data_IF_135573893680
#
_entry.id   IF_135573893680
#
_cell.length_a   1.000
_cell.length_b   1.000
_cell.length_c   1.000
_cell.angle_alpha   90.00
_cell.angle_beta   90.00
_cell.angle_gamma   90.00
#
_symmetry.space_group_name_H-M   'P 1'
#
loop_
_entity.id
_entity.type
_entity.pdbx_description
1 polymer ?
#
# COMPACT_ATOMS: atom_id res chain seq x y z
N UNK A 1 -12.57 12.64 16.68
CA UNK A 1 -13.20 12.14 15.26
C UNK A 1 -12.84 11.04 15.42
N UNK A 2 -13.99 10.03 14.67
CA UNK A 2 -12.96 8.67 14.38
C UNK A 2 -12.01 8.86 12.99
N UNK A 3 -11.08 8.35 13.15
CA UNK A 3 -9.95 8.01 11.81
C UNK A 3 -10.06 7.45 10.68
N UNK A 4 -10.52 7.80 9.78
CA UNK A 4 -10.88 6.96 8.40
C UNK A 4 -9.84 7.03 7.33
N UNK A 5 -9.12 5.89 6.96
CA UNK A 5 -7.76 6.36 6.40
C UNK A 5 -7.95 5.33 5.09
N UNK A 6 -8.36 5.70 4.11
CA UNK A 6 -8.34 5.07 2.60
C UNK A 6 -6.88 5.00 2.01
N UNK A 7 -6.55 3.53 1.65
CA UNK A 7 -5.22 2.66 1.34
C UNK A 7 -5.20 3.13 -0.22
N UNK A 8 -4.80 3.33 -1.03
CA UNK A 8 -4.90 3.21 -2.79
C UNK A 8 -3.67 3.09 -3.07
N UNK A 9 -3.33 1.49 -3.33
CA UNK A 9 -2.05 1.02 -4.07
C UNK A 9 -2.91 0.53 -5.67
N UNK A 10 -1.85 -0.23 -5.96
CA UNK A 10 -2.24 -0.59 -7.42
C UNK A 10 -2.13 -2.77 -7.59
N UNK A 11 -1.51 -3.23 -6.49
CA UNK A 11 -1.04 -4.54 -5.99
C UNK A 11 -1.18 -5.27 -5.18
N UNK A 12 -1.64 -6.62 -5.41
CA UNK A 12 -1.41 -7.43 -3.56
C UNK A 12 -0.01 -7.60 -3.27
N UNK A 13 0.34 -7.00 -2.25
CA UNK A 13 1.74 -6.80 -2.14
C UNK A 13 2.21 -5.35 -1.38
N UNK A 14 1.71 -4.33 -2.03
CA UNK A 14 2.25 -3.25 -2.19
C UNK A 14 2.30 -2.82 -0.33
N UNK A 15 1.23 -3.20 -0.32
CA UNK A 15 1.22 -2.71 1.53
C UNK A 15 1.86 -3.24 2.66
N UNK A 16 2.39 -4.01 2.58
CA UNK A 16 2.98 -5.05 3.46
C UNK A 16 4.50 -5.03 3.82
N UNK A 17 5.09 -4.21 3.19
CA UNK A 17 6.44 -3.67 3.41
C UNK A 17 6.32 -2.29 4.06
N UNK A 18 5.99 -1.14 3.19
CA UNK A 18 5.92 0.06 3.95
C UNK A 18 5.06 0.41 4.45
N UNK A 19 3.57 0.33 4.78
CA UNK A 19 2.83 0.34 5.32
C UNK A 19 1.77 -0.55 6.64
N UNK A 20 2.23 -1.72 6.56
CA UNK A 20 1.49 -2.89 7.00
C UNK A 20 1.49 -2.75 8.75
N UNK A 21 3.11 -1.53 9.06
CA UNK A 21 2.79 -1.73 10.31
C UNK A 21 1.84 0.08 11.36
N UNK A 22 2.09 0.83 10.03
CA UNK A 22 1.10 2.07 10.28
C UNK A 22 -0.26 1.82 10.59
N UNK A 23 -0.71 0.76 9.42
CA UNK A 23 -2.30 0.75 9.54
C UNK A 23 -2.63 -0.38 10.79
N UNK A 24 -1.69 -1.72 11.03
CA UNK A 24 -1.93 -1.98 12.07
C UNK A 24 -1.84 -1.27 13.44
N UNK A 25 -0.90 -0.21 13.59
CA UNK A 25 -1.06 0.58 14.70
C UNK A 25 -2.38 1.68 14.53
N UNK A 26 -2.80 2.26 13.47
CA UNK A 26 -4.42 2.59 13.57
C UNK A 26 -4.89 2.37 13.84
N UNK A 27 -5.44 0.97 13.42
CA UNK A 27 -6.31 0.10 13.54
C UNK A 27 -6.68 -0.24 15.16
N UNK A 28 -5.56 -0.30 16.16
CA UNK A 28 -5.37 -0.71 17.53
C UNK A 28 -5.47 0.55 18.28
N UNK A 29 -5.57 2.05 17.50
CA UNK A 29 -6.01 3.10 18.03
C UNK A 29 -7.40 3.45 17.54
N UNK A 30 -7.96 2.46 17.27
CA UNK A 30 -9.60 3.12 16.61
C UNK A 30 -10.07 3.25 15.41
N UNK A 31 -8.80 3.55 14.53
CA UNK A 31 -8.97 3.76 12.89
C UNK A 31 -9.63 2.83 12.61
N UNK A 32 -10.69 3.03 11.02
CA UNK A 32 -11.12 2.80 9.97
C UNK A 32 -10.11 2.85 9.06
N UNK A 33 -10.11 1.82 8.65
CA UNK A 33 -9.20 1.50 7.53
C UNK A 33 -9.81 0.66 6.17
N UNK A 34 -10.05 1.73 4.91
CA UNK A 34 -10.40 0.77 3.51
C UNK A 34 -9.17 1.01 2.94
N UNK A 35 -8.93 -0.27 2.04
CA UNK A 35 -7.66 -0.89 1.30
C UNK A 35 -8.53 -0.98 -0.09
N UNK A 36 -8.49 0.19 -0.93
CA UNK A 36 -8.54 -0.33 -2.47
C UNK A 36 -7.07 -0.70 -3.04
N UNK A 37 -7.62 -1.82 -3.44
CA UNK A 37 -5.89 -2.48 -4.82
C UNK A 37 -6.72 -2.31 -5.91
N UNK A 38 -6.11 -1.77 -6.94
CA UNK A 38 -6.79 -1.49 -8.55
C UNK A 38 -6.77 -2.61 -9.32
N UNK A 39 -5.78 -3.59 -9.10
CA UNK A 39 -5.55 -4.91 -10.09
C UNK A 39 -5.51 -5.79 -9.05
N UNK A 40 -4.86 -7.17 -9.80
CA UNK A 40 -4.67 -8.46 -9.15
C UNK A 40 -2.86 -8.83 -9.42
N UNK A 41 -2.71 -7.95 -9.53
CA UNK A 41 -0.92 -8.44 -10.03
C UNK A 41 -0.62 -9.83 -10.77
N UNK A 42 -1.46 -9.94 -11.83
CA UNK A 42 -1.58 -11.17 -12.57
C UNK A 42 -0.33 -11.43 -13.42
N UNK A 43 0.02 -9.95 -13.54
CA UNK A 43 0.95 -10.22 -14.72
C UNK A 43 2.65 -9.90 -13.90
N UNK A 44 2.37 -10.44 -12.33
CA UNK A 44 3.83 -10.16 -11.61
C UNK A 44 5.17 -11.61 -12.15
N UNK A 45 6.27 -11.41 -11.87
CA UNK A 45 7.21 -12.62 -12.37
C UNK A 45 7.14 -13.88 -11.53
N UNK A 46 7.15 -13.27 -9.94
CA UNK A 46 7.04 -14.33 -9.35
C UNK A 46 5.97 -15.11 -9.46
N UNK A 47 6.20 -16.79 -9.08
CA UNK A 47 5.23 -17.60 -9.06
C UNK A 47 5.31 -18.85 -7.95
N UNK A 48 6.06 -18.33 -6.90
CA UNK A 48 6.30 -18.69 -5.81
C UNK A 48 7.78 -19.10 -5.38
N UNK A 49 8.47 -19.88 -4.16
CA UNK A 49 9.60 -20.56 -4.06
C UNK A 49 9.45 -21.48 -3.43
N UNK A 50 9.15 -22.95 -3.69
CA UNK A 50 9.11 -23.18 -5.19
C UNK A 50 7.83 -22.94 -6.03
N UNK A 51 8.16 -22.83 -6.79
CA UNK A 51 7.01 -22.06 -7.95
C UNK A 51 5.79 -23.66 -7.54
N UNK A 52 4.58 -22.31 -7.21
CA UNK A 52 3.20 -22.89 -6.81
C UNK A 52 2.23 -22.81 -7.62
N UNK A 53 2.44 -21.22 -8.28
CA UNK A 53 1.17 -20.57 -9.27
C UNK A 53 1.55 -20.94 -10.93
N UNK A 54 0.79 -20.40 -11.66
CA UNK A 54 1.32 -20.03 -12.92
C UNK A 54 0.49 -18.57 -13.31
N UNK A 55 0.37 -18.29 -15.09
CA UNK A 55 -0.36 -17.25 -15.19
C UNK A 55 -1.95 -17.72 -15.45
N UNK A 56 -2.21 -18.67 -15.21
CA UNK A 56 -3.73 -18.59 -14.93
C UNK A 56 -4.45 -18.67 -13.35
N UNK A 57 -3.27 -19.06 -12.54
CA UNK A 57 -4.05 -19.18 -10.87
C UNK A 57 -3.09 -18.05 -10.32
N UNK A 58 -2.37 -17.46 -10.47
CA UNK A 58 -1.27 -15.99 -10.37
C UNK A 58 -3.13 -15.34 -9.45
N UNK A 59 -3.87 -14.35 -10.12
CA UNK A 59 -4.48 -13.46 -9.92
C UNK A 59 -5.61 -14.01 -8.52
N UNK A 60 -5.68 -15.19 -8.54
CA UNK A 60 -6.62 -15.91 -7.76
C UNK A 60 -5.58 -16.27 -6.39
N UNK A 61 -4.46 -16.59 -6.76
CA UNK A 61 -3.58 -16.65 -5.56
C UNK A 61 -3.35 -15.63 -4.83
N UNK A 62 -2.79 -14.37 -5.57
CA UNK A 62 -2.03 -13.26 -5.13
C UNK A 62 -3.64 -12.36 -4.48
N UNK A 63 -5.06 -12.53 -4.79
CA UNK A 63 -5.87 -11.79 -3.93
C UNK A 63 -6.05 -13.04 -2.52
N UNK A 64 -5.93 -14.10 -2.97
CA UNK A 64 -6.25 -14.84 -1.37
C UNK A 64 -5.12 -14.67 -0.29
N UNK A 65 -4.02 -14.10 -0.83
CA UNK A 65 -2.75 -13.79 -0.20
C UNK A 65 -2.83 -12.01 0.41
N UNK A 66 -3.71 -11.47 -0.60
CA UNK A 66 -4.03 -9.90 0.15
C UNK A 66 -4.86 -10.17 1.27
N UNK A 67 -6.18 -10.68 1.05
CA UNK A 67 -6.92 -10.99 2.16
C UNK A 67 -6.34 -11.60 3.60
N UNK A 68 -5.36 -12.73 3.06
CA UNK A 68 -4.89 -12.89 4.64
C UNK A 68 -4.15 -11.88 5.08
N UNK A 69 -3.31 -11.20 4.32
CA UNK A 69 -2.68 -9.75 4.28
C UNK A 69 -3.39 -8.69 5.66
N UNK A 70 -4.60 -8.32 5.02
CA UNK A 70 -5.25 -7.61 5.14
C UNK A 70 -6.49 -8.11 6.42
N UNK A 71 -6.37 -9.22 6.83
CA UNK A 71 -6.40 -10.15 8.20
C UNK A 71 -5.28 -9.82 9.03
N UNK A 72 -4.01 -9.79 8.53
CA UNK A 72 -3.14 -10.13 9.57
C UNK A 72 -2.87 -8.44 10.21
N UNK A 73 -2.97 -7.71 9.18
CA UNK A 73 -3.23 -6.02 9.59
C UNK A 73 -4.08 -5.43 10.43
N UNK A 74 -5.31 -5.94 10.13
CA UNK A 74 -6.84 -5.72 11.11
C UNK A 74 -7.71 -4.79 10.07
N UNK A 75 -7.19 -5.12 8.57
CA UNK A 75 -8.00 -4.45 7.37
C UNK A 75 -9.01 -5.38 7.38
N UNK A 76 -10.61 -4.46 7.68
CA UNK A 76 -11.76 -5.23 7.46
C UNK A 76 -12.53 -4.98 5.94
N UNK A 77 -12.22 -3.73 5.69
CA UNK A 77 -12.63 -3.15 3.99
C UNK A 77 -11.73 -3.20 3.07
N UNK A 78 -11.73 -4.08 2.30
CA UNK A 78 -10.83 -4.44 0.89
C UNK A 78 -11.57 -4.53 -0.25
N UNK A 79 -11.26 -3.03 -0.83
CA UNK A 79 -12.07 -2.87 -1.98
C UNK A 79 -11.04 -3.35 -3.32
N UNK A 80 -11.77 -4.19 -4.44
CA UNK A 80 -11.13 -4.74 -5.33
C UNK A 80 -11.60 -3.63 -6.52
N UNK A 81 -10.62 -3.19 -7.59
CA UNK A 81 -11.41 -2.08 -8.48
C UNK A 81 -11.72 -3.14 -9.60
N UNK A 82 -10.42 -4.16 -9.99
CA UNK A 82 -10.64 -4.69 -10.99
C UNK A 82 -9.88 -4.32 -12.69
N UNK A 83 -8.72 -3.77 -12.50
CA UNK A 83 -7.78 -2.91 -13.38
C UNK A 83 -7.01 -4.52 -13.82
N UNK A 84 -6.42 -4.11 -14.97
CA UNK A 84 -5.39 -5.19 -15.23
C UNK A 84 -3.95 -4.29 -14.78
N UNK A 85 -3.04 -5.21 -14.59
CA UNK A 85 -1.84 -5.10 -13.46
C UNK A 85 -0.81 -4.50 -15.61
N UNK A 86 -0.25 -4.05 -14.76
CA UNK A 86 0.39 -3.09 -15.85
C UNK A 86 -0.02 -2.27 -16.73
N UNK A 87 -1.26 -1.84 -16.81
CA UNK A 87 -1.75 -0.90 -17.80
C UNK A 87 -2.66 0.09 -17.16
N UNK A 88 -2.15 0.43 -15.85
CA UNK A 88 -2.95 1.38 -15.23
C UNK A 88 -2.36 3.11 -15.55
N UNK A 89 -1.17 2.90 -16.59
CA UNK A 89 -0.69 3.99 -16.96
C UNK A 89 -1.13 4.32 -18.68
N UNK A 90 -1.71 3.65 -19.09
CA UNK A 90 -2.70 3.42 -20.23
C UNK A 90 -3.81 3.67 -19.75
N UNK A 91 -4.34 3.52 -19.01
CA UNK A 91 -6.02 3.70 -18.38
C UNK A 91 -6.46 4.79 -18.82
N UNK A 92 -7.65 4.99 -19.06
CA UNK A 92 -8.62 6.93 -19.07
C UNK A 92 -8.48 7.24 -18.00
N UNK A 93 -7.53 8.35 -17.88
CA UNK A 93 -7.81 8.94 -16.53
C UNK A 93 -8.87 9.69 -15.80
N UNK A 94 -9.68 9.82 -16.82
CA UNK A 94 -11.20 9.85 -16.15
C UNK A 94 -11.99 8.84 -15.30
N UNK A 95 -11.39 7.73 -15.86
CA UNK A 95 -11.64 6.50 -15.31
C UNK A 95 -11.39 6.16 -13.42
N UNK A 96 -10.09 6.55 -13.93
CA UNK A 96 -9.25 6.25 -12.59
C UNK A 96 -9.13 7.72 -11.67
N UNK A 97 -9.76 9.14 -12.06
CA UNK A 97 -10.13 9.70 -10.70
C UNK A 97 -11.69 9.27 -10.69
N UNK A 98 -12.80 9.39 -11.58
CA UNK A 98 -13.86 8.82 -11.40
C UNK A 98 -13.88 7.75 -9.50
N UNK A 99 -12.99 6.37 -10.64
CA UNK A 99 -13.09 5.51 -9.22
C UNK A 99 -12.79 6.04 -7.80
N UNK A 100 -11.36 6.98 -7.83
CA UNK A 100 -11.08 7.45 -6.78
C UNK A 100 -11.53 8.31 -6.17
N UNK A 101 -12.64 9.39 -6.82
CA UNK A 101 -13.87 10.04 -6.01
C UNK A 101 -14.91 9.84 -5.57
N UNK A 102 -15.32 8.54 -5.95
CA UNK A 102 -16.52 7.73 -5.57
C UNK A 102 -15.87 7.22 -4.33
N UNK A 103 -14.56 6.63 -3.94
CA UNK A 103 -13.90 6.19 -3.27
C UNK A 103 -14.00 7.50 -1.43
N UNK A 104 -13.50 8.76 -2.19
CA UNK A 104 -13.48 9.93 -1.66
C UNK A 104 -14.59 10.36 -1.02
N UNK A 105 -15.60 10.07 -2.10
CA UNK A 105 -17.21 10.51 -1.28
C UNK A 105 -17.49 9.77 -0.55
N UNK A 106 -17.47 8.20 -0.50
CA UNK A 106 -18.29 7.52 0.15
C UNK A 106 -17.79 7.44 1.74
N UNK A 107 -15.66 7.53 1.79
CA UNK A 107 -15.33 7.76 2.76
C UNK A 107 -14.97 8.49 4.04
N UNK A 108 -15.09 9.38 2.63
CA UNK A 108 -14.76 10.99 3.60
C UNK A 108 -13.42 10.89 4.65
N UNK A 109 -12.34 10.48 3.87
CA UNK A 109 -11.13 9.87 4.81
C UNK A 109 -10.36 11.41 5.14
N UNK A 110 -10.27 11.17 6.58
CA UNK A 110 -9.07 11.78 7.20
C UNK A 110 -7.77 12.08 7.10
N UNK A 111 -7.03 10.67 6.43
CA UNK A 111 -6.21 10.64 5.85
C UNK A 111 -5.95 9.50 4.47
N UNK A 112 -5.20 9.90 3.55
CA UNK A 112 -5.16 9.04 2.49
C UNK A 112 -3.96 8.53 2.33
N UNK A 113 -3.13 7.23 2.13
CA UNK A 113 -2.12 6.51 1.63
C UNK A 113 -2.03 5.97 0.00
N UNK A 114 -0.81 6.53 -0.28
CA UNK A 114 -0.76 6.13 -1.95
C UNK A 114 1.05 6.08 -2.21
N UNK A 115 0.91 5.96 -3.12
CA UNK A 115 2.73 5.91 -4.17
C UNK A 115 2.96 7.39 -3.97
N UNK A 116 4.28 7.69 -3.89
CA UNK A 116 4.18 9.68 -4.51
C UNK A 116 4.66 9.03 -6.03
N UNK A 117 4.02 10.03 -6.99
CA UNK A 117 3.49 9.99 -8.20
C UNK A 117 5.31 10.34 -8.67
N UNK A 118 5.63 9.45 -9.68
CA UNK A 118 7.16 9.83 -10.64
C UNK A 118 8.19 8.89 -9.85
N UNK A 119 7.93 8.46 -8.87
CA UNK A 119 8.95 8.35 -7.75
C UNK A 119 8.66 6.84 -6.95
N UNK A 120 7.86 5.84 -7.79
CA UNK A 120 7.22 4.75 -7.19
C UNK A 120 8.31 3.78 -8.08
N UNK A 121 9.09 3.91 -8.64
CA UNK A 121 9.63 3.40 -9.80
C UNK A 121 9.05 1.83 -10.67
N UNK A 122 7.87 1.55 -10.15
CA UNK A 122 6.74 1.04 -11.37
C UNK A 122 5.28 1.71 -12.32
N UNK A 123 5.56 1.90 -13.52
CA UNK A 123 4.66 2.60 -13.67
C UNK A 123 3.18 2.45 -13.21
N UNK A 124 3.00 1.03 -12.73
CA UNK A 124 1.49 1.34 -12.13
C UNK A 124 1.31 1.68 -10.58
N UNK A 125 2.61 2.24 -10.28
CA UNK A 125 2.51 3.06 -8.74
C UNK A 125 2.33 4.50 -8.94
N UNK A 126 3.30 4.52 -10.02
CA UNK A 126 3.45 5.98 -10.33
C UNK A 126 1.60 6.35 -11.07
N UNK A 127 1.33 6.04 -11.77
CA UNK A 127 -0.32 6.29 -12.43
C UNK A 127 -1.44 6.16 -11.31
N UNK A 128 -1.31 5.34 -10.58
CA UNK A 128 -2.49 5.43 -9.19
C UNK A 128 -1.75 6.30 -8.42
N UNK A 129 -0.44 6.83 -7.84
CA UNK A 129 -0.28 8.16 -6.85
C UNK A 129 -1.02 9.37 -7.36
N UNK A 130 -0.67 9.50 -8.92
CA UNK A 130 -0.55 10.48 -9.74
C UNK A 130 -2.46 10.58 -10.19
N UNK A 131 -2.82 9.26 -10.38
CA UNK A 131 -4.41 9.78 -10.26
C UNK A 131 -5.44 9.86 -8.87
N UNK A 132 -4.22 9.57 -7.64
CA UNK A 132 -4.93 9.87 -5.99
C UNK A 132 -4.86 11.31 -5.96
N UNK A 133 -3.36 11.79 -6.13
CA UNK A 133 -3.10 13.19 -6.27
C UNK A 133 -4.30 14.45 -7.28
N UNK A 134 -3.90 13.75 -8.23
CA UNK A 134 -4.79 14.76 -9.13
C UNK A 134 -6.47 14.72 -8.83
N UNK A 135 -7.11 13.65 -8.61
CA UNK A 135 -8.46 13.42 -7.95
C UNK A 135 -8.52 14.64 -6.41
N UNK A 136 -7.68 14.33 -5.57
CA UNK A 136 -7.46 15.06 -4.37
C UNK A 136 -6.82 16.75 -4.82
N UNK A 137 -7.10 17.29 -5.46
CA UNK A 137 -6.55 18.24 -5.89
C UNK A 137 -7.76 19.12 -6.55
N UNK A 138 -8.57 18.55 -7.10
CA UNK A 138 -9.85 18.83 -7.38
C UNK A 138 -10.91 19.30 -6.31
N UNK A 139 -10.68 18.35 -5.43
CA UNK A 139 -11.68 18.98 -3.87
C UNK A 139 -10.61 20.50 -3.79
N UNK A 140 -11.96 21.04 -2.56
CA UNK A 140 -11.46 22.57 -1.82
C UNK A 140 -10.46 22.47 -1.33
N UNK A 141 -9.68 22.82 -1.60
CA UNK A 141 -7.98 22.92 -0.26
C UNK A 141 -8.57 22.92 1.23
N UNK A 142 -9.58 23.52 2.01
CA UNK A 142 -10.01 22.98 3.47
C UNK A 142 -10.69 21.84 3.75
N UNK A 143 -10.99 21.17 2.04
CA UNK A 143 -11.55 19.92 2.24
C UNK A 143 -10.68 18.72 2.02
N UNK A 144 -9.49 18.92 1.68
CA UNK A 144 -8.16 17.82 1.16
C UNK A 144 -7.90 17.48 2.46
N UNK A 145 -7.91 16.05 2.52
CA UNK A 145 -6.91 14.98 3.41
C UNK A 145 -5.71 15.05 3.28
N UNK A 146 -5.11 15.08 4.49
CA UNK A 146 -3.40 14.94 3.76
C UNK A 146 -3.18 13.85 2.97
N UNK A 147 -2.28 13.67 2.30
CA UNK A 147 -1.83 12.40 1.52
C UNK A 147 -0.42 11.65 1.64
N UNK A 148 -0.21 10.62 2.87
CA UNK A 148 1.30 10.14 2.78
C UNK A 148 1.31 9.25 2.00
N UNK A 149 2.82 9.53 1.39
CA UNK A 149 3.01 8.83 -0.07
C UNK A 149 4.44 7.76 0.04
N UNK A 150 4.81 6.82 -0.50
CA UNK A 150 5.87 6.21 -0.16
C UNK A 150 6.45 5.88 -1.59
N UNK A 151 7.89 6.32 -1.32
CA UNK A 151 8.93 6.59 -2.29
C UNK A 151 10.10 5.98 -2.80
N UNK A 152 10.31 5.09 -3.45
CA UNK A 152 11.53 4.28 -3.16
C UNK A 152 12.55 4.30 -4.75
N UNK A 153 12.22 5.55 -5.72
CA UNK A 153 12.94 5.43 -7.13
C UNK A 153 14.45 5.73 -6.21
N UNK A 154 14.81 5.54 -7.33
CA UNK A 154 16.79 5.98 -7.20
C UNK A 154 16.64 7.48 -6.87
N UNK A 155 17.63 8.15 -6.17
CA UNK A 155 17.61 9.36 -5.33
C UNK A 155 16.01 10.20 -5.57
N UNK A 156 15.52 9.73 -5.16
CA UNK A 156 14.43 10.52 -5.17
C UNK A 156 14.52 11.55 -3.40
N UNK A 157 14.89 11.27 -3.10
CA UNK A 157 15.19 12.68 -1.86
C UNK A 157 15.87 13.44 -2.41
N UNK A 158 16.47 13.40 -3.54
CA UNK A 158 17.40 14.53 -4.28
C UNK A 158 16.26 15.68 -4.67
N UNK A 159 15.18 15.13 -5.35
CA UNK A 159 14.08 15.60 -5.87
C UNK A 159 12.98 16.26 -5.03
N UNK A 160 12.69 15.33 -4.01
CA UNK A 160 11.11 15.47 -3.40
C UNK A 160 11.62 15.80 -2.13
N UNK A 161 12.89 16.18 -1.05
CA UNK A 161 13.19 16.35 -0.22
C UNK A 161 13.21 14.71 0.73
N UNK A 162 13.96 14.69 2.01
CA UNK A 162 13.60 13.71 3.00
C UNK A 162 12.13 13.46 3.48
N UNK A 163 11.70 12.42 3.57
CA UNK A 163 10.48 11.74 4.54
C UNK A 163 10.36 13.01 5.61
N UNK A 164 8.63 13.15 5.75
CA UNK A 164 8.55 14.41 6.68
C UNK A 164 7.81 13.35 8.12
N UNK A 165 7.80 12.44 7.10
CA UNK A 165 6.52 11.28 8.79
C UNK A 165 7.18 10.08 9.10
N UNK A 166 7.70 9.94 10.12
CA UNK A 166 8.30 8.40 10.71
C UNK A 166 7.22 7.77 11.48
N UNK A 167 6.79 6.51 11.35
CA UNK A 167 5.93 5.94 12.08
C UNK A 167 6.56 5.07 12.82
N UNK A 168 6.89 4.51 14.33
CA UNK A 168 7.63 3.54 14.77
C UNK A 168 6.55 2.57 14.84
N UNK A 169 6.82 1.43 14.26
CA UNK A 169 5.85 0.35 14.22
C UNK A 169 6.39 -0.84 14.60
N UNK A 170 7.44 -0.86 15.90
CA UNK A 170 8.05 -1.98 16.46
C UNK A 170 7.36 -2.71 17.29
N UNK A 171 6.16 -1.94 18.06
CA UNK A 171 5.03 -2.92 18.79
C UNK A 171 4.16 -3.73 17.50
N UNK A 172 4.01 -3.27 16.30
CA UNK A 172 3.10 -4.07 15.18
C UNK A 172 4.25 -5.45 14.29
N UNK A 173 5.59 -5.33 14.57
CA UNK A 173 5.97 -6.29 13.80
C UNK A 173 5.50 -7.85 13.46
N UNK A 174 4.54 -7.97 14.69
CA UNK A 174 4.11 -9.20 14.48
C UNK A 174 2.98 -9.19 13.01
N UNK A 175 2.18 -8.12 13.11
CA UNK A 175 1.10 -8.20 11.77
C UNK A 175 2.05 -7.57 10.63
N UNK A 176 2.98 -6.56 10.84
CA UNK A 176 3.92 -6.36 9.43
C UNK A 176 4.68 -7.56 8.99
N UNK A 177 5.05 -8.90 9.83
CA UNK A 177 5.32 -9.58 9.63
C UNK A 177 4.74 -10.85 8.77
N UNK A 178 3.53 -10.87 9.26
CA UNK A 178 2.75 -11.95 9.08
C UNK A 178 1.87 -11.45 8.32
N UNK A 179 1.93 -10.46 7.58
CA UNK A 179 1.11 -9.63 6.04
C UNK A 179 2.73 -9.71 4.73
N UNK A 180 3.62 -9.63 5.26
CA UNK A 180 4.75 -10.00 4.36
C UNK A 180 5.05 -11.35 4.17
N UNK A 181 4.73 -12.44 5.16
CA UNK A 181 4.68 -13.99 4.83
C UNK A 181 3.32 -14.21 4.27
N UNK A 182 2.29 -13.41 4.37
CA UNK A 182 1.21 -13.49 2.89
C UNK A 182 1.13 -14.32 1.52
N UNK A 183 2.36 -13.08 1.58
CA UNK A 183 2.44 -13.13 0.13
C UNK A 183 3.42 -13.86 -0.75
N UNK A 184 3.34 -15.45 -0.40
CA UNK A 184 3.86 -16.19 -0.58
C UNK A 184 4.54 -16.88 -1.88
N UNK A 185 3.78 -16.15 -2.83
CA UNK A 185 3.95 -16.32 -4.66
C UNK A 185 4.93 -15.13 -4.77
N UNK A 186 5.15 -14.07 -4.11
CA UNK A 186 6.10 -13.06 -4.69
C UNK A 186 7.00 -12.88 -3.71
N UNK A 187 7.66 -13.20 -2.62
CA UNK A 187 8.29 -12.82 -1.52
C UNK A 187 9.08 -14.24 -1.03
N UNK A 188 10.32 -14.32 -0.83
CA UNK A 188 10.62 -15.18 0.21
C UNK A 188 12.03 -14.53 0.87
N UNK A 189 11.71 -13.97 2.93
CA UNK A 189 12.48 -13.26 2.93
C UNK A 189 12.64 -14.51 4.56
N UNK A 190 14.18 -15.27 4.00
CA UNK A 190 14.58 -16.29 5.08
C UNK A 190 14.37 -15.93 6.52
N UNK A 191 14.63 -14.45 6.64
CA UNK A 191 15.03 -14.06 8.41
C UNK A 191 13.58 -13.91 8.93
N UNK A 192 12.58 -13.63 8.04
CA UNK A 192 10.94 -13.82 8.88
C UNK A 192 10.67 -15.34 9.34
N UNK A 193 11.19 -16.53 8.38
CA UNK A 193 11.13 -17.97 8.92
C UNK A 193 11.04 -18.55 10.00
N UNK A 194 12.12 -17.71 10.70
CA UNK A 194 12.62 -17.77 11.86
C UNK A 194 12.00 -17.94 13.08
N UNK A 195 12.58 -18.59 14.09
CA UNK A 195 11.72 -18.31 15.46
C UNK A 195 11.43 -17.37 16.46
N UNK A 196 9.99 -16.27 16.07
CA UNK A 196 10.15 -14.74 16.87
C UNK A 196 10.69 -14.12 16.42
N UNK A 197 10.44 -14.02 14.79
CA UNK A 197 11.06 -13.17 13.76
C UNK A 197 11.39 -11.50 14.58
N UNK A 198 10.03 -11.18 15.07
CA UNK A 198 10.33 -10.16 15.45
C UNK A 198 11.02 -9.69 17.05
N UNK A 199 11.19 -9.91 17.24
CA UNK A 199 12.48 -10.32 18.35
C UNK A 199 13.85 -10.00 17.85
N UNK A 200 13.91 -10.82 16.46
CA UNK A 200 15.45 -10.42 15.75
C UNK A 200 15.86 -8.52 15.90
N UNK A 201 17.45 -8.28 16.73
CA UNK A 201 17.38 -7.14 16.50
C UNK A 201 17.72 -6.61 14.71
N UNK A 202 17.83 -7.28 13.84
CA UNK A 202 17.71 -7.25 12.32
C UNK A 202 17.01 -6.78 11.86
N UNK A 203 15.62 -7.48 12.31
CA UNK A 203 14.54 -7.59 11.89
C UNK A 203 13.64 -6.37 12.12
N UNK A 204 14.26 -5.79 13.53
CA UNK A 204 13.37 -4.84 14.43
C UNK A 204 14.08 -3.34 13.29
N UNK A 205 15.62 -3.35 13.45
CA UNK A 205 16.39 -2.20 12.94
C UNK A 205 15.87 -2.03 10.98
N UNK A 206 15.26 -3.41 10.55
CA UNK A 206 15.28 -3.15 9.16
C UNK A 206 13.42 -2.51 8.90
N UNK A 207 12.99 -3.38 9.52
CA UNK A 207 11.12 -3.09 9.66
C UNK A 207 11.11 -2.50 10.56
N UNK A 208 11.23 -1.61 11.45
CA UNK A 208 10.23 -1.17 12.57
C UNK A 208 10.28 0.25 12.90
N UNK A 209 10.49 1.08 12.02
CA UNK A 209 9.95 2.61 11.03
C UNK A 209 9.49 2.24 9.79
N UNK A 210 8.24 3.07 9.72
CA UNK A 210 7.89 3.32 8.08
C UNK A 210 7.90 4.77 8.03
N UNK A 211 8.43 5.11 6.67
CA UNK A 211 8.96 6.19 6.45
C UNK A 211 7.60 6.95 5.75
N UNK A 212 6.64 8.19 4.94
CA UNK A 212 6.41 8.72 4.56
C UNK A 212 6.86 10.16 3.72
N UNK A 213 6.22 10.50 2.69
CA UNK A 213 6.29 11.80 2.20
C UNK A 213 5.00 12.94 2.35
N UNK A 214 4.53 13.94 3.31
CA UNK A 214 3.54 14.34 2.89
C UNK A 214 3.42 15.27 0.97
N UNK A 215 2.41 14.96 0.70
CA UNK A 215 2.21 14.93 -0.95
C UNK A 215 1.83 16.69 -0.86
N UNK A 216 2.32 17.72 -0.79
CA UNK A 216 2.33 18.87 -1.17
C UNK A 216 1.48 19.76 -2.49
N UNK A 217 0.13 19.82 -2.00
CA UNK A 217 -1.07 20.95 -3.27
C UNK A 217 -0.39 21.83 -3.43
N UNK A 218 0.25 22.39 -4.85
CA UNK A 218 -0.03 23.78 -5.11
C UNK A 218 -1.02 24.72 -4.76
#
# INVERSE_FOLDING_TARGET
MEQRILVVLPHPDDECFGISGTLAKHIAAGAHVTYACLTLGERARNMGNPPFANRITLPQIRKGELEQSCKAIGIQDLRLLGFHDKTLEFEDQDLLDLKIGELLAELDPTLVITFFPGFAVHPDHDATGAAVVRTIGKLDPSSRPPVHCLAFSHNHQESIGAPDVFVDVSDFLKQKIASILSHRSQFYVPQLFEKNPHKNREVQERFGTERFWTYKFA
#
